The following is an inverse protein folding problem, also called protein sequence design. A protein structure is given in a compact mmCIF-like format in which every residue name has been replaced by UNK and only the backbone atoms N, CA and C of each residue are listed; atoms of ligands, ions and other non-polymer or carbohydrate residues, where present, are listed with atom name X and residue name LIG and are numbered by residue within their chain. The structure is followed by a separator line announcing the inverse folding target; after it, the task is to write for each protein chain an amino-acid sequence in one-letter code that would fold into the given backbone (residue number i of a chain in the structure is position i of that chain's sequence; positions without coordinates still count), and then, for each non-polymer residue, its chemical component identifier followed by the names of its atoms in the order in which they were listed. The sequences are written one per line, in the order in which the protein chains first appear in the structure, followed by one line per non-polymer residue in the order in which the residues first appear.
data_IF_920068239643
#
_entry.id   IF_920068239643
#
_cell.length_a   1.000
_cell.length_b   1.000
_cell.length_c   1.000
_cell.angle_alpha   90.00
_cell.angle_beta   90.00
_cell.angle_gamma   90.00
#
_symmetry.space_group_name_H-M   'P 1'
#
loop_
_entity.id
_entity.type
_entity.pdbx_description
1 polymer ?
#
# COMPACT_ATOMS: atom_id res chain seq x y z
N UNK A 1 0.45 -8.26 7.99
CA UNK A 1 -0.21 -6.99 8.34
C UNK A 1 -0.52 -5.75 7.50
N UNK A 2 -1.45 -5.47 7.34
CA UNK A 2 -1.37 -4.33 6.39
C UNK A 2 -1.35 -2.34 7.17
N UNK A 3 -0.40 -1.92 7.29
CA UNK A 3 -0.15 -0.54 8.16
C UNK A 3 -1.23 0.55 8.19
N UNK A 4 -1.78 0.57 6.55
CA UNK A 4 -3.43 1.78 6.56
C UNK A 4 -4.11 1.08 7.53
N UNK A 5 -4.87 -0.14 8.03
CA UNK A 5 -5.73 -0.69 8.72
C UNK A 5 -5.34 0.05 9.88
N UNK A 6 -3.96 -0.35 10.74
CA UNK A 6 -3.82 -0.11 11.72
C UNK A 6 -3.97 1.04 11.89
N UNK A 7 -3.36 2.26 11.22
CA UNK A 7 -3.65 3.30 11.06
C UNK A 7 -5.24 4.30 11.48
N UNK A 8 -6.22 3.24 10.43
CA UNK A 8 -7.85 3.61 10.20
C UNK A 8 -7.97 3.82 11.96
N UNK A 9 -7.77 2.05 12.06
CA UNK A 9 -8.33 1.62 13.78
C UNK A 9 -8.10 2.72 14.51
N UNK A 10 -6.78 2.99 14.64
CA UNK A 10 -6.40 3.56 16.16
C UNK A 10 -6.43 4.56 15.99
N UNK A 11 -6.54 5.15 14.87
CA UNK A 11 -6.52 7.00 14.51
C UNK A 11 -8.33 6.88 14.94
N UNK A 12 -9.18 5.80 14.89
CA UNK A 12 -10.48 5.98 15.15
C UNK A 12 -11.24 5.41 16.28
N UNK A 13 -10.09 4.80 17.08
CA UNK A 13 -10.65 4.19 18.16
C UNK A 13 -11.12 2.93 18.13
N UNK A 14 -10.91 2.03 17.13
CA UNK A 14 -11.37 0.93 16.92
C UNK A 14 -9.87 -0.44 17.08
N UNK A 15 -10.93 -1.27 17.85
CA UNK A 15 -9.85 -2.35 17.76
C UNK A 15 -9.31 -2.87 16.92
N UNK A 16 -7.77 -2.91 16.74
CA UNK A 16 -7.15 -3.56 16.36
C UNK A 16 -6.68 -5.05 16.01
N UNK A 17 -6.45 -5.61 15.23
CA UNK A 17 -6.73 -7.45 15.11
C UNK A 17 -4.71 -7.95 15.28
N UNK A 18 -4.60 -8.40 16.59
CA UNK A 18 -3.36 -9.12 16.67
C UNK A 18 -3.09 -10.20 16.47
N UNK A 19 -2.77 -10.90 15.39
CA UNK A 19 -2.37 -12.46 15.15
C UNK A 19 -1.14 -12.46 16.24
N UNK A 20 -1.33 -13.71 16.94
CA UNK A 20 0.14 -14.32 17.67
C UNK A 20 -0.23 -13.07 18.66
N UNK A 21 1.50 -13.45 19.54
CA UNK A 21 1.48 -12.70 20.64
C UNK A 21 2.55 -11.25 20.27
N UNK A 22 2.85 -11.00 19.47
CA UNK A 22 3.25 -9.79 18.23
C UNK A 22 4.17 -9.77 18.19
N UNK A 23 4.99 -11.24 18.23
CA UNK A 23 6.53 -11.37 17.77
C UNK A 23 6.95 -11.17 16.21
N UNK A 24 6.08 -11.66 15.85
CA UNK A 24 5.86 -11.56 14.34
C UNK A 24 6.60 -10.34 13.44
N UNK A 25 7.78 -10.08 12.93
CA UNK A 25 8.45 -9.20 12.15
C UNK A 25 8.37 -9.35 10.82
N UNK A 26 8.53 -7.83 10.09
CA UNK A 26 7.77 -7.28 8.91
C UNK A 26 8.93 -6.72 8.53
N UNK A 27 9.43 -6.36 7.29
CA UNK A 27 10.38 -5.69 6.61
C UNK A 27 9.78 -4.60 5.67
N UNK A 28 9.04 -3.36 6.67
CA UNK A 28 8.59 -2.26 5.67
C UNK A 28 9.29 -1.71 5.49
N UNK A 29 8.80 -1.32 4.00
CA UNK A 29 10.03 -0.59 3.17
C UNK A 29 9.26 0.54 2.51
N UNK A 30 9.63 1.76 2.43
CA UNK A 30 9.22 3.27 2.09
C UNK A 30 8.69 3.11 0.46
N UNK A 31 7.90 3.89 0.22
CA UNK A 31 7.64 3.52 -1.92
C UNK A 31 8.37 4.78 -1.96
N UNK A 32 9.10 5.70 -1.68
CA UNK A 32 9.83 6.68 -2.43
C UNK A 32 11.45 5.77 -2.43
N UNK A 33 11.46 4.59 -1.66
CA UNK A 33 12.89 3.28 -1.55
C UNK A 33 12.65 2.68 -2.67
N UNK A 34 11.53 2.07 -2.65
CA UNK A 34 11.33 1.12 -3.59
C UNK A 34 11.06 1.37 -5.30
N UNK A 35 10.70 3.04 -5.19
CA UNK A 35 10.80 3.65 -6.70
C UNK A 35 12.13 3.94 -6.68
N UNK A 36 12.74 4.18 -6.01
CA UNK A 36 14.14 4.79 -5.95
C UNK A 36 14.57 2.91 -6.59
N UNK A 37 14.59 2.38 -6.36
CA UNK A 37 15.21 0.80 -6.71
C UNK A 37 14.86 0.59 -7.88
N UNK A 38 13.42 0.47 -8.43
CA UNK A 38 12.98 0.31 -9.64
C UNK A 38 13.99 1.42 -10.57
N UNK A 39 13.80 2.39 -10.63
CA UNK A 39 14.94 3.47 -11.15
C UNK A 39 16.06 3.38 -11.61
N UNK A 40 16.89 2.78 -10.36
CA UNK A 40 18.13 2.13 -10.75
C UNK A 40 17.68 0.97 -11.58
N UNK A 41 17.26 0.02 -11.56
CA UNK A 41 16.61 -1.32 -12.19
C UNK A 41 16.85 -0.71 -13.75
N UNK A 42 15.77 0.21 -13.69
CA UNK A 42 16.18 0.40 -15.17
C UNK A 42 16.80 0.89 -15.94
N UNK A 43 17.61 2.15 -14.98
CA UNK A 43 19.23 2.73 -15.51
C UNK A 43 20.48 1.96 -15.72
N UNK A 44 19.83 0.86 -14.87
CA UNK A 44 21.03 -0.44 -15.21
C UNK A 44 21.02 -1.50 -15.78
N UNK A 45 20.50 -1.57 -17.22
CA UNK A 45 20.19 -2.84 -17.96
C UNK A 45 21.24 -4.18 -17.78
N UNK A 46 20.57 -5.62 -17.15
CA UNK A 46 21.58 -6.15 -16.58
C UNK A 46 20.95 -7.65 -17.12
N UNK A 47 20.41 -7.34 -18.04
CA UNK A 47 19.50 -8.78 -18.73
C UNK A 47 18.33 -9.54 -17.62
N UNK A 48 18.16 -10.18 -17.46
CA UNK A 48 16.90 -11.06 -16.98
C UNK A 48 17.42 -11.25 -15.49
N UNK A 49 17.39 -10.17 -14.53
CA UNK A 49 17.88 -10.19 -13.22
C UNK A 49 16.84 -10.18 -12.18
N UNK A 50 16.91 -10.86 -11.02
CA UNK A 50 16.44 -10.39 -10.08
C UNK A 50 16.30 -10.45 -9.17
N UNK A 51 16.43 -8.95 -8.40
CA UNK A 51 16.29 -8.61 -7.28
C UNK A 51 15.50 -8.28 -5.90
N UNK A 52 15.70 -8.31 -5.16
CA UNK A 52 14.44 -8.04 -3.74
C UNK A 52 15.00 -6.22 -3.41
N UNK A 53 13.70 -5.41 -3.49
CA UNK A 53 13.55 -4.44 -3.03
C UNK A 53 13.07 -4.01 -1.74
N UNK A 54 13.92 -4.45 -0.73
CA UNK A 54 12.97 -4.35 0.77
C UNK A 54 14.46 -3.37 1.57
N UNK A 55 13.74 -2.98 2.93
CA UNK A 55 14.51 -2.05 3.69
C UNK A 55 15.70 -2.61 4.10
N UNK A 56 15.19 -4.07 4.62
CA UNK A 56 16.80 -5.07 5.02
C UNK A 56 16.73 -5.40 6.56
N UNK A 57 15.76 -4.59 7.26
CA UNK A 57 15.92 -4.11 8.63
C UNK A 57 14.52 -5.07 8.98
N UNK A 58 13.93 -5.96 9.50
CA UNK A 58 12.40 -6.04 9.74
C UNK A 58 12.03 -5.27 11.22
N UNK A 59 11.18 -5.17 11.81
CA UNK A 59 10.86 -4.43 12.40
C UNK A 59 9.60 -5.70 13.28
N UNK A 60 9.75 -5.62 14.19
CA UNK A 60 8.81 -6.36 15.36
C UNK A 60 7.27 -5.42 15.04
N UNK A 61 6.19 -6.19 15.28
CA UNK A 61 4.36 -6.19 15.28
C UNK A 61 4.20 -4.76 16.60
N UNK A 62 4.92 -5.07 17.79
CA UNK A 62 5.06 -4.06 19.02
C UNK A 62 5.66 -2.94 18.82
N UNK A 63 6.78 -3.02 17.93
CA UNK A 63 7.32 -1.37 17.74
C UNK A 63 6.30 -1.05 16.53
N UNK A 64 6.35 -1.49 15.70
CA UNK A 64 5.20 -0.68 14.48
C UNK A 64 4.17 0.03 15.43
N UNK A 65 3.28 -0.76 16.27
CA UNK A 65 2.17 -0.61 16.93
C UNK A 65 2.19 1.09 17.96
N UNK A 66 3.47 0.85 18.24
CA UNK A 66 3.96 2.15 19.36
C UNK A 66 4.62 2.84 18.52
N UNK A 67 5.06 3.03 17.54
CA UNK A 67 5.10 3.82 16.40
C UNK A 67 3.85 4.33 15.83
N UNK A 68 2.68 3.67 15.27
CA UNK A 68 1.70 4.47 14.76
C UNK A 68 0.84 4.90 16.17
N UNK A 69 0.91 4.49 17.26
CA UNK A 69 0.18 4.96 18.64
C UNK A 69 0.94 6.95 18.81
N UNK A 70 2.23 6.96 18.98
CA UNK A 70 2.87 8.28 19.08
C UNK A 70 2.47 8.52 18.03
N UNK A 71 2.26 8.64 17.21
CA UNK A 71 2.00 9.25 15.41
C UNK A 71 0.52 10.13 15.67
N UNK A 72 -0.20 8.67 16.34
CA UNK A 72 -1.59 9.56 15.87
C UNK A 72 -1.92 9.91 17.24
N UNK A 73 -1.38 10.13 18.32
CA UNK A 73 -1.68 10.90 19.54
C UNK A 73 -2.82 9.24 20.27
N UNK A 74 -3.00 8.38 19.89
CA UNK A 74 -4.30 7.44 20.11
C UNK A 74 -3.74 6.29 20.64
N UNK A 75 -3.88 5.32 22.28
CA UNK A 75 -3.59 3.89 22.49
C UNK A 75 -4.51 3.12 21.33
N UNK A 76 -3.70 1.73 20.96
CA UNK A 76 -4.44 0.91 20.23
C UNK A 76 -5.46 0.47 21.09
N UNK A 77 -6.40 -0.62 20.84
CA UNK A 77 -7.20 -1.35 21.32
C UNK A 77 -7.10 -2.52 21.17
N UNK A 78 -6.22 -3.27 21.60
CA UNK A 78 -5.80 -4.62 20.97
C UNK A 78 -6.94 -6.14 21.37
N UNK A 79 -7.20 -6.94 20.19
CA UNK A 79 -7.73 -7.97 20.43
C UNK A 79 -7.07 -8.76 19.67
N UNK A 80 -6.43 -9.80 20.67
CA UNK A 80 -5.90 -10.96 20.50
C UNK A 80 -6.25 -12.16 19.62
N UNK A 81 -5.80 -12.71 18.13
CA UNK A 81 -6.42 -14.08 17.73
C UNK A 81 -5.55 -14.64 17.61
N UNK A 82 -5.83 -15.63 16.89
CA UNK A 82 -4.70 -17.26 17.27
C UNK A 82 -3.58 -16.72 15.91
N UNK A 83 -2.42 -17.67 15.89
CA UNK A 83 -1.59 -17.09 14.78
C UNK A 83 -2.41 -17.73 13.20
N UNK A 84 -2.31 -16.92 12.19
CA UNK A 84 -2.74 -17.49 10.93
C UNK A 84 -1.94 -18.07 10.36
N UNK A 85 -2.88 -19.20 9.97
CA UNK A 85 -2.66 -20.05 9.06
C UNK A 85 -1.46 -19.98 7.89
N UNK A 86 -0.79 -19.85 7.81
CA UNK A 86 0.08 -19.32 6.67
C UNK A 86 0.91 -18.03 6.69
N UNK A 87 0.83 -17.15 7.42
CA UNK A 87 1.81 -16.35 7.40
C UNK A 87 3.11 -16.60 8.52
N UNK A 88 4.31 -15.91 7.96
CA UNK A 88 5.37 -16.00 7.90
C UNK A 88 5.76 -15.09 9.12
N UNK A 89 6.75 -15.80 10.25
CA UNK A 89 6.66 -14.48 11.66
C UNK A 89 8.06 -14.01 11.18
N UNK A 90 8.77 -14.15 10.16
CA UNK A 90 9.65 -13.16 10.07
C UNK A 90 9.92 -12.92 8.82
N UNK A 91 9.64 -11.76 7.74
CA UNK A 91 10.00 -11.61 6.92
C UNK A 91 11.19 -10.30 6.21
N UNK A 92 12.47 -11.08 5.49
CA UNK A 92 13.48 -9.69 5.60
C UNK A 92 13.99 -9.94 4.37
N UNK A 93 14.39 -8.77 3.61
CA UNK A 93 14.50 -8.96 1.99
C UNK A 93 16.12 -8.95 2.37
N UNK A 94 16.32 -9.89 1.80
CA UNK A 94 18.35 -9.89 1.48
C UNK A 94 18.79 -9.17 -0.13
N UNK A 95 18.77 -7.74 0.68
CA UNK A 95 19.36 -6.45 -0.39
C UNK A 95 20.75 -6.51 -1.24
N UNK A 96 21.55 -7.45 -0.40
CA UNK A 96 23.22 -7.40 -1.04
C UNK A 96 23.22 -7.33 -2.20
N UNK A 97 22.33 -7.95 -3.09
CA UNK A 97 22.37 -8.36 -4.93
C UNK A 97 22.24 -6.23 -5.31
N UNK A 98 20.72 -6.07 -4.77
CA UNK A 98 20.62 -4.64 -5.20
C UNK A 98 21.30 -3.28 -4.65
N UNK A 99 21.89 -3.78 -3.34
CA UNK A 99 22.74 -3.15 -3.07
C UNK A 99 24.17 -2.77 -3.85
N UNK A 100 25.05 -4.35 -4.15
CA UNK A 100 26.39 -4.23 -5.01
C UNK A 100 26.06 -3.60 -6.89
N UNK A 101 24.34 -4.43 -7.31
CA UNK A 101 24.42 -3.84 -8.68
C UNK A 101 24.20 -2.64 -9.19
N UNK A 102 23.39 -2.30 -8.35
CA UNK A 102 21.99 -1.08 -8.57
C UNK A 102 22.38 0.39 -7.95
N UNK A 103 23.48 -0.18 -6.42
CA UNK A 103 23.64 1.08 -5.72
C UNK A 103 22.40 1.28 -4.77
N UNK A 104 21.38 0.49 -4.87
CA UNK A 104 20.17 0.50 -4.02
C UNK A 104 20.25 0.47 -2.27
N UNK A 105 20.24 1.74 -1.84
CA UNK A 105 20.37 1.45 -0.45
C UNK A 105 19.11 2.70 0.35
N UNK A 106 18.11 2.02 0.79
CA UNK A 106 16.82 2.05 1.07
C UNK A 106 17.15 3.50 2.17
N UNK A 107 16.53 4.78 2.49
CA UNK A 107 16.81 5.83 2.98
C UNK A 107 16.20 6.21 4.10
N UNK A 108 14.76 5.67 4.24
CA UNK A 108 13.42 6.29 5.01
C UNK A 108 13.56 5.52 6.28
N UNK A 109 13.55 5.65 7.33
CA UNK A 109 13.61 5.16 8.48
C UNK A 109 11.86 4.89 9.13
N UNK A 110 11.63 3.64 9.37
CA UNK A 110 10.51 3.13 9.37
C UNK A 110 9.27 4.40 10.26
N UNK A 111 9.85 5.30 11.46
CA UNK A 111 9.43 5.98 12.02
C UNK A 111 9.24 7.08 11.37
N UNK A 112 9.58 7.75 10.33
CA UNK A 112 9.96 9.15 9.41
C UNK A 112 8.54 8.46 8.05
N UNK A 113 8.50 7.25 7.57
CA UNK A 113 7.70 6.58 6.78
C UNK A 113 5.98 6.15 7.20
N UNK A 114 5.87 5.91 8.75
CA UNK A 114 4.90 5.77 9.65
C UNK A 114 4.58 7.34 9.74
N UNK A 115 5.16 8.20 10.03
CA UNK A 115 4.76 9.58 10.48
C UNK A 115 4.10 10.31 8.92
N UNK A 116 4.67 9.79 8.02
CA UNK A 116 3.92 10.59 6.62
C UNK A 116 2.97 9.75 6.09
N UNK A 117 2.97 8.49 6.53
CA UNK A 117 1.19 7.63 6.44
C UNK A 117 0.47 8.31 7.24
N UNK A 118 0.85 8.80 8.38
CA UNK A 118 -0.35 9.16 9.48
C UNK A 118 -0.20 10.55 9.03
N UNK A 119 0.24 12.04 8.51
CA UNK A 119 -0.04 12.83 8.20
C UNK A 119 -0.71 12.64 6.77
N UNK A 120 -0.83 11.76 5.75
CA UNK A 120 -1.45 11.68 4.17
C UNK A 120 -2.24 11.10 4.54
N UNK A 121 -3.14 9.97 5.57
CA UNK A 121 -4.49 9.48 6.16
C UNK A 121 -5.19 10.39 6.61
N UNK A 122 -4.67 11.81 7.36
CA UNK A 122 -5.28 12.99 8.28
C UNK A 122 -5.74 13.55 6.96
N UNK A 123 -5.01 13.80 5.97
CA UNK A 123 -5.28 14.66 5.00
C UNK A 123 -6.50 13.78 4.00
N UNK A 124 -6.33 12.90 3.73
CA UNK A 124 -7.45 12.09 3.04
C UNK A 124 -8.58 11.85 3.42
N UNK A 125 -8.79 11.72 4.99
CA UNK A 125 -10.22 12.07 5.60
C UNK A 125 -10.80 13.32 5.55
N UNK A 126 -10.05 14.35 5.17
CA UNK A 126 -10.47 15.49 5.09
C UNK A 126 -11.05 15.75 3.65
N UNK A 127 -10.49 14.90 2.92
CA UNK A 127 -10.36 15.33 0.86
C UNK A 127 -11.56 14.00 0.47
N UNK A 128 -12.08 13.03 1.48
CA UNK A 128 -13.21 12.31 1.44
C UNK A 128 -14.53 13.36 1.55
N UNK A 129 -15.63 13.61 0.47
CA UNK A 129 -16.65 14.08 1.14
C UNK A 129 -17.48 12.67 1.42
N UNK A 130 -18.43 13.54 2.22
CA UNK A 130 -19.01 11.96 2.78
C UNK A 130 -20.17 11.69 2.10
N UNK A 131 -19.26 10.48 1.32
CA UNK A 131 -19.57 9.39 0.38
C UNK A 131 -20.07 8.55 0.65
N UNK A 132 -21.10 8.41 1.42
CA UNK A 132 -21.66 7.12 1.95
C UNK A 132 -22.92 7.57 3.02
N UNK A 133 -23.67 7.72 1.90
CA UNK A 133 -25.12 7.95 2.20
C UNK A 133 -25.57 6.28 2.81
N UNK A 134 -26.09 5.87 3.77
CA UNK A 134 -26.21 4.71 4.50
C UNK A 134 -27.34 4.57 4.04
N UNK A 135 -28.13 3.62 2.49
CA UNK A 135 -29.27 3.39 2.09
C UNK A 135 -29.81 2.67 3.05
N UNK A 136 -31.00 3.30 3.59
CA UNK A 136 -32.32 2.91 4.90
C UNK A 136 -33.04 1.88 4.21
N UNK A 137 -33.66 1.38 4.75
CA UNK A 137 -34.73 0.15 4.34
C UNK A 137 -35.94 0.86 3.83
N UNK A 138 -35.71 2.35 4.23
CA UNK A 138 -36.98 3.04 3.72
C UNK A 138 -36.70 3.92 2.01
N UNK A 139 -35.28 3.68 1.89
CA UNK A 139 -34.91 4.25 1.02
C UNK A 139 -35.57 4.06 -0.28
N UNK A 140 -36.11 4.92 -1.40
CA UNK A 140 -36.42 4.73 -2.38
C UNK A 140 -35.72 3.77 -3.70
N UNK A 141 -34.35 3.82 -3.64
CA UNK A 141 -33.52 3.20 -3.62
C UNK A 141 -33.10 1.66 -3.63
N UNK A 142 -33.66 1.21 -2.97
CA UNK A 142 -33.58 -0.36 -2.31
C UNK A 142 -34.28 -0.98 -3.28
N UNK A 143 -34.91 -1.21 -4.55
CA UNK A 143 -35.41 -1.94 -5.35
C UNK A 143 -34.76 -1.64 -6.41
N UNK A 144 -33.23 -2.13 -6.66
CA UNK A 144 -32.86 -2.15 -7.99
C UNK A 144 -33.18 -3.15 -8.68
N UNK A 145 -34.07 -4.03 -8.60
CA UNK A 145 -34.60 -4.55 -9.53
C UNK A 145 -35.44 -4.02 -10.98
N UNK A 146 -36.02 -2.79 -10.88
CA UNK A 146 -36.91 -1.61 -11.48
C UNK A 146 -36.15 -0.80 -12.36
N UNK A 147 -34.65 -0.55 -12.11
CA UNK A 147 -33.65 0.29 -12.93
C UNK A 147 -33.93 -0.02 -14.02
N UNK A 148 -34.64 0.63 -15.01
CA UNK A 148 -33.85 0.41 -16.47
C UNK A 148 -32.75 1.12 -16.42
N UNK A 149 -31.40 0.99 -17.21
CA UNK A 149 -30.35 1.63 -17.74
C UNK A 149 -30.54 2.53 -18.46
N UNK A 150 -30.60 3.78 -17.20
CA UNK A 150 -30.76 5.09 -17.91
C UNK A 150 -28.88 5.37 -17.65
N UNK A 151 -28.58 5.26 -19.20
CA UNK A 151 -27.10 5.65 -20.22
C UNK A 151 -26.89 6.99 -19.39
N UNK A 152 -25.67 6.72 -18.07
CA UNK A 152 -25.18 8.25 -17.98
C UNK A 152 -24.55 7.93 -19.22
N UNK A 153 -24.81 8.88 -19.82
CA UNK A 153 -23.52 9.38 -20.74
C UNK A 153 -22.83 10.25 -20.20
N UNK A 154 -21.22 9.68 -19.44
CA UNK A 154 -20.68 10.22 -19.37
C UNK A 154 -19.69 10.90 -20.25
N UNK A 155 -19.89 12.04 -20.11
CA UNK A 155 -19.33 12.77 -21.16
C UNK A 155 -17.67 12.18 -21.76
N UNK A 156 -17.57 11.47 -21.86
CA UNK A 156 -16.22 10.66 -22.58
C UNK A 156 -16.25 11.54 -23.66
N UNK A 157 -14.93 12.83 -23.63
CA UNK A 157 -14.38 12.95 -25.22
C UNK A 157 -13.94 11.67 -25.90
N UNK A 158 -14.69 12.44 -26.87
CA UNK A 158 -14.64 11.02 -28.61
C UNK A 158 -13.28 10.64 -28.06
N UNK A 159 -13.22 9.27 -27.94
CA UNK A 159 -12.03 8.40 -28.77
C UNK A 159 -12.06 8.19 -29.69
N UNK A 160 -11.71 9.53 -30.69
CA UNK A 160 -11.22 9.19 -32.08
C UNK A 160 -10.18 9.79 -32.34
N UNK A 161 -9.47 10.26 -31.29
CA UNK A 161 -7.81 10.71 -31.56
C UNK A 161 -6.80 10.07 -30.67
N UNK A 162 -6.81 8.97 -30.68
CA UNK A 162 -5.86 8.34 -30.16
C UNK A 162 -4.69 7.98 -31.30
N UNK A 163 -3.74 8.27 -30.90
CA UNK A 163 -2.13 8.08 -32.08
C UNK A 163 -2.06 6.76 -32.39
N UNK A 164 -2.30 5.93 -33.13
CA UNK A 164 -1.95 4.21 -33.11
C UNK A 164 -0.29 4.39 -32.74
N UNK A 165 0.15 4.06 -31.59
CA UNK A 165 1.42 3.04 -30.96
C UNK A 165 1.64 2.00 -31.90
N UNK A 166 1.70 2.40 -33.28
CA UNK A 166 2.32 1.13 -33.82
C UNK A 166 4.04 1.78 -33.62
N UNK A 167 4.92 0.56 -32.84
CA UNK A 167 5.81 0.13 -32.84
C UNK A 167 6.37 -0.08 -34.50
N UNK A 168 7.49 0.66 -34.81
CA UNK A 168 7.98 -0.46 -35.85
C UNK A 168 8.50 -1.59 -35.69
N UNK A 169 8.63 -2.83 -36.06
CA UNK A 169 9.39 -4.37 -35.96
C UNK A 169 10.83 -3.33 -36.50
N UNK A 170 11.69 -4.13 -35.34
CA UNK A 170 12.62 -4.05 -35.66
C UNK A 170 13.45 -5.28 -36.56
N UNK A 171 14.04 -4.70 -37.61
CA UNK A 171 14.23 -5.95 -38.68
C UNK A 171 15.65 -6.26 -38.13
N UNK A 172 15.55 -7.54 -37.79
CA UNK A 172 16.69 -8.78 -37.51
C UNK A 172 17.48 -8.83 -38.59
N UNK A 173 18.37 -8.30 -38.83
CA UNK A 173 19.32 -8.61 -40.23
C UNK A 173 20.18 -9.55 -40.26
N UNK A 174 20.82 -10.60 -40.50
CA UNK A 174 20.90 -12.03 -40.32
C UNK A 174 22.83 -11.95 -40.08
#
# INVERSE_FOLDING_TARGET
MAPLKFVDKISRGLPIQQFGDGTSSRDYTYVDDVVQGIILALDTPAGYQIYNLGNGSPTKLTDFISLVEKETGKKASIELLPNQPGDVPRTCADIAKARSMLGYDPKTPLADGIRKLVEWYRDSQVRRPALVRTVTPDDPLHDLRDLKPAVLRCGLASTSDRPAWTRPARQVDP
#
